data_IF_974489493262
#
_entry.id   IF_974489493262
#
_cell.length_a   1.000
_cell.length_b   1.000
_cell.length_c   1.000
_cell.angle_alpha   90.00
_cell.angle_beta   90.00
_cell.angle_gamma   90.00
#
_symmetry.space_group_name_H-M   'P 1'
#
loop_
_entity.id
_entity.type
_entity.pdbx_description
1 polymer ?
#
# COMPACT_ATOMS: atom_id res chain seq x y z
N UNK A 1 25.79 -10.67 40.99
CA UNK A 1 25.99 -12.12 40.11
C UNK A 1 26.15 -12.59 38.58
N UNK A 2 27.07 -12.85 38.19
CA UNK A 2 27.06 -13.01 36.63
C UNK A 2 26.10 -14.03 36.28
N UNK A 3 25.55 -12.97 34.98
CA UNK A 3 24.61 -14.37 33.98
C UNK A 3 25.36 -14.97 33.31
N UNK A 4 26.22 -14.59 32.10
CA UNK A 4 27.38 -15.39 31.62
C UNK A 4 28.48 -15.62 32.54
N UNK A 5 28.46 -17.29 32.15
CA UNK A 5 29.97 -18.27 32.57
C UNK A 5 31.13 -17.75 32.54
N UNK A 6 31.49 -17.18 31.38
CA UNK A 6 32.82 -16.54 30.82
C UNK A 6 32.46 -15.54 29.72
N UNK A 7 33.79 -15.27 29.15
CA UNK A 7 33.76 -14.26 28.13
C UNK A 7 33.24 -14.73 26.87
N UNK A 8 33.62 -16.09 26.63
CA UNK A 8 32.83 -16.96 25.13
C UNK A 8 31.47 -16.66 25.22
N UNK A 9 30.91 -16.96 26.06
CA UNK A 9 29.25 -16.69 26.19
C UNK A 9 29.05 -15.18 26.44
N UNK A 10 29.74 -14.57 27.20
CA UNK A 10 29.64 -13.04 26.77
C UNK A 10 29.63 -12.45 25.02
N UNK A 11 30.49 -12.63 24.16
CA UNK A 11 31.09 -12.88 23.10
C UNK A 11 29.76 -12.93 22.34
N UNK A 12 29.31 -14.26 22.48
CA UNK A 12 28.11 -15.03 21.72
C UNK A 12 26.82 -14.04 22.38
N UNK A 13 26.71 -13.69 23.37
CA UNK A 13 25.27 -12.80 23.77
C UNK A 13 25.73 -11.20 23.27
N UNK A 14 26.53 -10.64 22.75
CA UNK A 14 27.25 -9.37 22.44
C UNK A 14 26.92 -9.48 20.68
N UNK A 15 27.33 -10.41 20.17
CA UNK A 15 26.99 -10.99 19.22
C UNK A 15 25.14 -11.19 18.28
N UNK A 16 24.45 -11.76 19.33
CA UNK A 16 23.44 -12.07 19.26
C UNK A 16 22.30 -10.82 19.38
N UNK A 17 22.75 -9.98 20.54
CA UNK A 17 22.22 -8.61 21.13
C UNK A 17 22.56 -7.69 19.47
N UNK A 18 23.48 -7.51 18.83
CA UNK A 18 23.90 -6.79 17.98
C UNK A 18 23.10 -7.11 16.67
N UNK A 19 22.86 -8.63 16.20
CA UNK A 19 22.25 -8.88 15.44
C UNK A 19 20.54 -8.80 15.45
N UNK A 20 20.05 -8.82 16.47
CA UNK A 20 18.94 -8.32 17.08
C UNK A 20 18.48 -7.03 16.94
N UNK A 21 19.47 -6.36 17.31
CA UNK A 21 19.03 -4.75 17.41
C UNK A 21 19.44 -4.36 15.76
N UNK A 22 20.36 -4.76 14.68
CA UNK A 22 19.37 -4.79 13.43
C UNK A 22 18.69 -5.28 12.72
N UNK A 23 18.28 -6.38 13.23
CA UNK A 23 16.31 -6.56 12.99
C UNK A 23 15.16 -5.76 13.49
N UNK A 24 15.39 -5.28 14.90
CA UNK A 24 14.91 -4.37 15.30
C UNK A 24 14.95 -3.16 14.37
N UNK A 25 15.59 -2.54 14.25
CA UNK A 25 15.89 -1.36 13.73
C UNK A 25 15.21 -1.81 12.21
N UNK A 26 15.40 -2.17 11.66
CA UNK A 26 14.69 -2.72 9.94
C UNK A 26 13.08 -3.10 10.56
N UNK A 27 13.17 -3.82 11.09
CA UNK A 27 11.48 -4.11 11.84
C UNK A 27 10.53 -2.74 11.93
N UNK A 28 11.21 -1.73 12.78
CA UNK A 28 10.97 -0.69 13.07
C UNK A 28 10.83 0.85 12.35
N UNK A 29 11.39 0.54 11.24
CA UNK A 29 11.19 1.56 10.42
C UNK A 29 10.04 0.81 8.59
N UNK A 30 10.13 -0.56 8.88
CA UNK A 30 9.37 -0.91 8.04
C UNK A 30 8.02 -0.39 8.09
N UNK A 31 7.94 -0.88 9.85
CA UNK A 31 6.40 -0.73 10.81
C UNK A 31 5.61 0.64 10.59
N UNK A 32 7.22 1.58 10.46
CA UNK A 32 6.80 3.19 10.40
C UNK A 32 6.00 3.81 9.19
N UNK A 33 6.72 2.94 7.95
CA UNK A 33 6.73 3.11 6.45
C UNK A 33 5.19 2.77 6.36
N UNK A 34 4.91 1.42 6.66
CA UNK A 34 3.79 0.65 6.56
C UNK A 34 2.50 1.67 7.46
N UNK A 35 2.62 2.06 8.24
CA UNK A 35 1.92 2.73 8.88
C UNK A 35 1.77 4.37 8.20
N UNK A 36 2.13 5.02 7.88
CA UNK A 36 2.39 6.46 7.45
C UNK A 36 1.42 6.17 6.02
N UNK A 37 1.74 5.21 5.06
CA UNK A 37 0.99 4.71 3.88
C UNK A 37 -0.24 4.25 4.27
N UNK A 38 -0.48 3.54 5.23
CA UNK A 38 -2.12 3.54 5.31
C UNK A 38 -3.11 4.67 5.69
N UNK A 39 -2.03 5.43 6.75
CA UNK A 39 -2.91 6.87 7.03
C UNK A 39 -2.66 7.77 5.64
N UNK A 40 -2.53 7.80 4.95
CA UNK A 40 -2.50 8.75 3.51
C UNK A 40 -3.29 8.00 2.58
N UNK A 41 -3.20 6.88 2.55
CA UNK A 41 -4.34 5.85 2.30
C UNK A 41 -5.84 5.67 2.76
N UNK A 42 -5.61 5.90 3.76
CA UNK A 42 -7.04 6.42 4.42
C UNK A 42 -7.97 7.81 4.10
N UNK A 43 -6.63 8.51 4.21
CA UNK A 43 -7.02 10.29 3.38
C UNK A 43 -7.47 10.13 1.51
N UNK A 44 -7.30 9.11 0.96
CA UNK A 44 -7.11 8.99 -0.41
C UNK A 44 -8.91 7.93 -0.79
N UNK A 45 -9.66 7.39 0.80
CA UNK A 45 -10.72 6.75 0.32
C UNK A 45 -12.01 7.47 -0.08
N UNK A 46 -12.12 9.06 0.05
CA UNK A 46 -13.10 9.27 -0.64
C UNK A 46 -13.07 9.42 -2.12
N UNK A 47 -12.24 9.45 -2.29
CA UNK A 47 -11.31 9.96 -3.69
C UNK A 47 -11.67 8.56 -4.15
N UNK A 48 -11.24 7.19 -4.13
CA UNK A 48 -11.31 6.34 -4.47
C UNK A 48 -12.96 5.64 -4.80
N UNK A 49 -13.51 5.83 -3.98
CA UNK A 49 -14.89 5.86 -3.89
C UNK A 49 -15.98 6.55 -4.95
N UNK A 50 -14.96 7.85 -5.15
CA UNK A 50 -15.72 8.69 -6.02
C UNK A 50 -15.22 8.19 -7.37
N UNK A 51 -14.02 7.78 -7.72
CA UNK A 51 -13.84 6.99 -8.70
C UNK A 51 -14.72 5.47 -8.86
N UNK A 52 -15.14 4.65 -8.11
CA UNK A 52 -15.21 3.81 -8.47
C UNK A 52 -16.82 3.96 -8.62
N UNK A 53 -17.71 5.03 -8.44
CA UNK A 53 -19.16 5.55 -8.81
C UNK A 53 -19.29 6.09 -10.44
N UNK A 54 -17.84 6.77 -10.08
CA UNK A 54 -17.86 7.28 -11.52
C UNK A 54 -17.63 6.28 -12.63
N UNK A 55 -16.59 5.36 -12.45
CA UNK A 55 -16.64 4.43 -13.82
C UNK A 55 -17.68 3.49 -13.84
N UNK A 56 -18.05 3.91 -14.85
CA UNK A 56 -18.93 2.67 -15.72
C UNK A 56 -20.75 3.75 -15.31
N UNK A 57 -20.67 4.97 -15.05
CA UNK A 57 -21.49 5.81 -14.75
C UNK A 57 -21.83 6.16 -15.78
N UNK A 58 -23.57 7.15 -15.99
CA UNK A 58 -23.80 7.33 -17.16
C UNK A 58 -23.22 8.51 -17.83
N UNK A 59 -22.58 9.51 -16.52
CA UNK A 59 -21.37 10.39 -16.94
C UNK A 59 -20.34 10.13 -17.46
N UNK A 60 -19.72 8.77 -16.83
CA UNK A 60 -18.44 8.25 -17.45
C UNK A 60 -18.78 7.79 -19.33
N UNK A 61 -19.70 7.24 -19.29
CA UNK A 61 -20.26 6.85 -20.58
C UNK A 61 -20.10 7.45 -21.75
N UNK A 62 -20.76 8.96 -21.17
CA UNK A 62 -21.10 10.38 -21.87
C UNK A 62 -19.62 10.70 -22.49
N UNK A 63 -19.04 10.76 -21.32
CA UNK A 63 -17.50 11.43 -21.27
C UNK A 63 -16.60 10.48 -22.24
N UNK A 64 -17.02 9.16 -22.23
CA UNK A 64 -16.18 8.72 -23.11
C UNK A 64 -16.45 8.70 -24.39
N UNK A 65 -17.25 8.97 -24.71
CA UNK A 65 -18.44 8.82 -26.39
C UNK A 65 -17.98 10.26 -26.80
N UNK A 66 -17.83 11.42 -25.90
CA UNK A 66 -17.16 12.74 -26.12
C UNK A 66 -16.02 12.45 -26.41
N UNK A 67 -14.67 11.49 -25.95
CA UNK A 67 -13.50 11.40 -25.44
C UNK A 67 -13.21 11.12 -27.22
N UNK A 68 -13.88 9.95 -27.98
CA UNK A 68 -13.85 9.36 -28.83
C UNK A 68 -14.07 10.61 -30.12
N UNK A 69 -15.07 10.78 -29.63
CA UNK A 69 -15.25 11.82 -31.27
C UNK A 69 -15.12 12.58 -31.26
N UNK A 70 -13.89 13.01 -30.57
CA UNK A 70 -12.76 13.94 -30.10
C UNK A 70 -13.98 15.91 -29.91
N UNK A 71 -14.74 15.86 -29.12
CA UNK A 71 -15.27 16.89 -28.70
C UNK A 71 -15.00 17.21 -27.09
N UNK A 72 -13.81 16.58 -26.67
CA UNK A 72 -12.95 17.46 -25.63
C UNK A 72 -11.94 18.18 -25.52
N UNK A 73 -11.79 18.67 -25.17
CA UNK A 73 -10.45 19.83 -25.25
C UNK A 73 -9.22 19.19 -25.20
N UNK A 74 -8.03 19.39 -26.31
CA UNK A 74 -7.10 18.95 -26.48
C UNK A 74 -6.23 18.44 -25.27
N UNK A 75 -6.03 19.72 -24.37
CA UNK A 75 -4.65 19.77 -23.54
C UNK A 75 -5.90 19.37 -22.39
N UNK A 76 -6.87 18.62 -22.22
CA UNK A 76 -7.62 18.14 -20.92
C UNK A 76 -7.38 16.31 -20.51
N UNK A 77 -6.64 16.15 -19.39
CA UNK A 77 -6.24 14.80 -19.09
C UNK A 77 -7.01 14.18 -19.01
N UNK A 78 -7.30 13.23 -19.95
CA UNK A 78 -8.43 12.00 -20.09
C UNK A 78 -8.12 10.38 -19.60
N UNK A 79 -6.89 10.54 -18.55
CA UNK A 79 -6.50 9.32 -18.06
C UNK A 79 -7.80 8.13 -17.39
N UNK A 80 -8.58 9.27 -17.08
CA UNK A 80 -10.02 8.19 -16.33
C UNK A 80 -11.11 8.01 -17.04
N UNK A 81 -10.81 8.43 -18.75
CA UNK A 81 -11.23 7.81 -19.84
C UNK A 81 -11.20 6.51 -20.81
N UNK A 82 -9.89 6.44 -20.10
CA UNK A 82 -9.32 5.05 -20.67
C UNK A 82 -10.02 3.79 -20.11
N UNK A 83 -10.06 2.97 -21.00
CA UNK A 83 -10.65 1.71 -20.26
C UNK A 83 -10.01 0.99 -19.44
N UNK A 84 -9.12 0.95 -19.54
CA UNK A 84 -7.89 -0.15 -19.11
C UNK A 84 -7.69 0.77 -17.41
N UNK A 85 -7.46 2.11 -17.52
CA UNK A 85 -6.76 3.09 -16.61
C UNK A 85 -7.19 2.78 -15.21
N UNK A 86 -8.53 3.43 -15.32
CA UNK A 86 -9.75 3.09 -14.10
C UNK A 86 -10.03 1.25 -13.95
N UNK A 87 -9.95 0.92 -14.47
CA UNK A 87 -10.58 -0.42 -14.59
C UNK A 87 -9.03 -1.50 -14.14
N UNK A 88 -7.74 -1.14 -14.40
CA UNK A 88 -6.29 -1.45 -13.65
C UNK A 88 -6.47 -1.82 -12.54
N UNK A 89 -6.33 -0.36 -12.25
CA UNK A 89 -6.41 0.74 -10.65
C UNK A 89 -7.46 -0.02 -10.00
N UNK A 90 -8.63 -0.64 -10.37
CA UNK A 90 -9.14 -1.32 -9.44
C UNK A 90 -8.91 -2.46 -8.99
N UNK A 91 -8.53 -3.22 -10.04
CA UNK A 91 -8.22 -4.55 -9.57
C UNK A 91 -7.18 -4.48 -8.74
N UNK A 92 -6.27 -3.58 -9.71
CA UNK A 92 -5.18 -3.16 -8.03
C UNK A 92 -5.02 -2.98 -6.82
N UNK A 93 -6.18 -2.30 -6.44
CA UNK A 93 -6.59 -1.95 -5.20
C UNK A 93 -7.34 -2.95 -4.76
N UNK A 94 -8.13 -3.97 -5.67
CA UNK A 94 -8.87 -5.63 -4.99
C UNK A 94 -7.68 -6.17 -4.50
N UNK A 95 -6.85 -6.16 -5.25
CA UNK A 95 -4.85 -7.14 -4.90
C UNK A 95 -4.55 -6.68 -3.45
N UNK A 96 -4.52 -5.70 -3.58
CA UNK A 96 -3.63 -4.57 -2.51
C UNK A 96 -4.60 -5.29 -1.02
N UNK A 97 -6.12 -4.86 -1.44
CA UNK A 97 -6.96 -5.10 -0.38
C UNK A 97 -6.80 -6.74 0.50
N UNK A 98 -6.46 -7.32 -0.36
CA UNK A 98 -6.02 -9.06 0.00
C UNK A 98 -4.41 -9.28 0.59
N UNK A 99 -3.96 -8.31 -0.17
CA UNK A 99 -2.21 -8.22 0.45
C UNK A 99 -2.22 -8.11 2.00
N UNK A 100 -3.27 -6.78 2.14
CA UNK A 100 -3.28 -6.34 3.77
C UNK A 100 -3.87 -7.54 4.78
N UNK A 101 -4.88 -7.82 3.83
CA UNK A 101 -5.93 -9.45 5.28
C UNK A 101 -5.06 -10.15 5.03
N UNK A 102 -4.12 -10.68 4.41
CA UNK A 102 -3.04 -11.69 4.72
C UNK A 102 -2.19 -11.30 5.35
N UNK A 103 -1.49 -10.13 5.35
CA UNK A 103 -0.23 -9.66 6.65
C UNK A 103 -1.05 -8.90 7.40
N UNK A 104 -2.46 -8.52 7.69
CA UNK A 104 -2.56 -8.57 9.22
C UNK A 104 -3.00 -10.12 9.61
N UNK A 105 -3.75 -11.16 8.84
CA UNK A 105 -3.35 -12.40 9.39
C UNK A 105 -1.91 -12.67 10.02
N UNK A 106 -0.98 -13.09 9.55
CA UNK A 106 0.55 -13.08 9.80
C UNK A 106 0.73 -11.87 10.53
N UNK A 107 0.57 -11.18 10.99
CA UNK A 107 0.58 -10.21 11.92
C UNK A 107 -0.31 -10.26 13.70
N UNK A 108 -1.46 -11.38 13.26
CA UNK A 108 -2.48 -11.80 14.39
C UNK A 108 -1.48 -12.91 15.12
N UNK A 109 -0.68 -13.51 14.27
CA UNK A 109 -0.35 -15.00 14.86
C UNK A 109 0.72 -14.94 15.84
N UNK A 110 0.69 -15.79 16.74
CA UNK A 110 1.20 -15.69 18.21
C UNK A 110 2.16 -16.64 18.28
#
# INVERSE_FOLDING_TARGET
MAVYKDSRELDSAVKRIRKMEKSFDRARAAQSRLSKAAESFMKAKEDLEALRGYYGSEDWKKDFQADEASELPAELRRGVLSEDGIWDFLEENRELAETMKKLARELSKK
#
